data_IF_440505371527
#
_entry.id   IF_440505371527
#
_cell.length_a   1.000
_cell.length_b   1.000
_cell.length_c   1.000
_cell.angle_alpha   90.00
_cell.angle_beta   90.00
_cell.angle_gamma   90.00
#
_symmetry.space_group_name_H-M   'P 1'
#
loop_
_entity.id
_entity.type
_entity.pdbx_description
1 polymer ?
#
# COMPACT_ATOMS: atom_id res chain seq x y z
N UNK A 1 -0.60 -0.72 -12.94
CA UNK A 1 -0.19 -1.59 -11.26
C UNK A 1 -0.86 -1.34 -10.03
N UNK A 2 -0.92 -0.09 -9.65
CA UNK A 2 -1.70 0.51 -8.41
C UNK A 2 -2.65 0.43 -8.59
N UNK A 3 -3.79 0.22 -9.54
CA UNK A 3 -5.40 -0.14 -9.72
C UNK A 3 -5.41 -1.71 -9.14
N UNK A 4 -4.65 -2.39 -9.96
CA UNK A 4 -4.47 -3.70 -10.02
C UNK A 4 -4.77 -4.32 -8.79
N UNK A 5 -3.29 -4.03 -8.12
CA UNK A 5 -2.95 -3.92 -6.35
C UNK A 5 -4.18 -3.80 -5.40
N UNK A 6 -5.49 -2.49 -5.90
CA UNK A 6 -5.90 -1.97 -4.83
C UNK A 6 -7.53 -2.98 -5.30
N UNK A 7 -7.28 -3.54 -6.47
CA UNK A 7 -8.54 -4.46 -6.35
C UNK A 7 -8.41 -5.81 -6.49
N UNK A 8 -7.29 -5.99 -6.04
CA UNK A 8 -6.82 -7.67 -5.67
C UNK A 8 -6.99 -7.43 -4.12
N UNK A 9 -5.75 -6.57 -3.26
CA UNK A 9 -5.60 -6.36 -2.21
C UNK A 9 -6.80 -5.88 -1.01
N UNK A 10 -7.81 -5.14 -1.55
CA UNK A 10 -8.67 -4.82 -0.72
C UNK A 10 -9.85 -5.52 -0.45
N UNK A 11 -10.29 -6.61 -1.71
CA UNK A 11 -11.13 -7.67 -1.57
C UNK A 11 -10.85 -8.57 -0.54
N UNK A 12 -9.20 -9.00 -0.57
CA UNK A 12 -8.64 -9.93 -0.06
C UNK A 12 -8.47 -9.32 1.68
N UNK A 13 -8.02 -8.40 1.74
CA UNK A 13 -8.13 -7.71 3.29
C UNK A 13 -9.80 -8.56 4.16
N UNK A 14 -10.91 -8.28 3.04
CA UNK A 14 -11.66 -8.20 3.46
C UNK A 14 -12.48 -9.66 3.73
N UNK A 15 -11.64 -10.76 2.72
CA UNK A 15 -11.52 -11.71 2.74
C UNK A 15 -11.12 -12.80 4.12
N UNK A 16 -10.11 -12.40 4.16
CA UNK A 16 -9.44 -12.63 5.16
C UNK A 16 -9.98 -12.32 6.55
N UNK A 17 -11.02 -11.67 6.96
CA UNK A 17 -11.56 -11.23 8.64
C UNK A 17 -12.83 -12.49 8.47
N UNK A 18 -13.04 -13.04 7.18
CA UNK A 18 -14.28 -14.18 6.52
C UNK A 18 -13.92 -15.48 6.96
N UNK A 19 -12.79 -15.77 6.91
CA UNK A 19 -12.07 -16.97 6.85
C UNK A 19 -11.33 -17.49 8.28
N UNK A 20 -11.81 -18.43 8.76
CA UNK A 20 -10.73 -19.28 9.91
C UNK A 20 -9.72 -19.26 9.84
N UNK A 21 -8.57 -19.62 10.67
CA UNK A 21 -7.41 -19.90 10.57
C UNK A 21 -7.35 -21.38 10.02
N UNK A 22 -6.16 -21.67 9.31
CA UNK A 22 -5.23 -21.06 8.88
C UNK A 22 -5.29 -20.20 7.80
N UNK A 23 -6.32 -20.31 6.90
CA UNK A 23 -6.80 -19.82 5.56
C UNK A 23 -6.97 -18.36 5.84
N UNK A 24 -7.13 -17.35 6.65
CA UNK A 24 -7.01 -16.23 7.39
C UNK A 24 -5.58 -15.70 6.80
N UNK A 25 -4.56 -16.67 7.71
CA UNK A 25 -3.05 -15.96 7.64
C UNK A 25 -2.77 -15.99 6.10
N UNK A 26 -3.10 -17.01 5.03
CA UNK A 26 -2.72 -16.99 4.07
C UNK A 26 -3.58 -16.20 3.33
N UNK A 27 -4.42 -15.63 2.82
CA UNK A 27 -5.21 -14.42 2.64
C UNK A 27 -4.75 -13.70 2.71
N UNK A 28 -4.53 -13.43 4.44
CA UNK A 28 -3.64 -11.82 4.39
C UNK A 28 -2.37 -11.86 4.30
N UNK A 29 -1.51 -12.71 3.90
CA UNK A 29 0.03 -12.57 3.00
C UNK A 29 -0.10 -12.51 1.88
N UNK A 30 -1.40 -12.84 1.15
CA UNK A 30 -1.64 -12.73 -0.37
C UNK A 30 -2.08 -11.32 -0.80
N UNK A 31 -3.06 -11.02 0.26
CA UNK A 31 -3.53 -9.11 0.16
C UNK A 31 -2.24 -8.33 0.64
N UNK A 32 -1.29 -8.52 1.58
CA UNK A 32 -0.01 -8.20 1.66
C UNK A 32 1.14 -8.00 0.01
N UNK A 33 0.97 -9.14 -0.44
CA UNK A 33 1.90 -9.08 -1.51
C UNK A 33 0.95 -8.21 -2.57
N UNK A 34 0.33 -8.73 -2.87
CA UNK A 34 -0.42 -7.82 -3.61
C UNK A 34 -0.38 -5.90 -3.57
N UNK A 35 -0.35 -5.18 -2.68
CA UNK A 35 -0.35 -4.34 -1.95
C UNK A 35 1.30 -3.72 -2.23
N UNK A 36 2.11 -4.78 -2.13
CA UNK A 36 3.61 -4.82 -2.15
C UNK A 36 4.13 -4.44 -3.57
N UNK A 37 3.15 -4.97 -4.19
CA UNK A 37 3.67 -5.44 -6.00
C UNK A 37 3.90 -4.28 -6.46
N UNK A 38 3.08 -3.25 -6.49
CA UNK A 38 3.65 -1.84 -6.77
C UNK A 38 5.04 -0.96 -6.10
N UNK A 39 5.72 -1.40 -5.30
CA UNK A 39 6.73 -0.56 -4.35
C UNK A 39 7.61 -1.00 -6.13
N UNK A 40 8.25 -1.96 -6.03
CA UNK A 40 9.10 -1.79 -7.30
C UNK A 40 8.64 -0.87 -8.58
N UNK A 41 7.33 -0.94 -9.16
CA UNK A 41 7.59 0.56 -10.26
C UNK A 41 7.36 1.78 -9.75
N UNK A 42 7.24 2.02 -8.30
CA UNK A 42 7.41 3.45 -7.55
C UNK A 42 8.49 3.44 -7.76
N UNK A 43 9.88 2.65 -7.18
CA UNK A 43 11.06 3.11 -6.82
C UNK A 43 12.00 2.96 -8.14
N UNK A 44 11.47 2.35 -9.38
CA UNK A 44 11.74 2.34 -10.36
C UNK A 44 11.80 4.34 -11.35
N UNK A 45 10.34 4.20 -11.13
CA UNK A 45 9.61 5.52 -11.78
C UNK A 45 10.57 6.57 -11.14
N UNK A 46 10.77 6.64 -9.50
CA UNK A 46 11.65 7.94 -9.43
C UNK A 46 12.69 7.72 -9.78
N UNK A 47 14.17 7.14 -9.82
CA UNK A 47 14.78 6.82 -10.70
C UNK A 47 15.53 7.01 -12.31
N UNK A 48 13.71 6.64 -12.98
CA UNK A 48 13.77 7.38 -13.98
C UNK A 48 13.48 8.84 -14.15
N UNK A 49 12.90 9.17 -13.15
CA UNK A 49 12.79 10.86 -13.00
C UNK A 49 14.30 11.44 -12.78
N UNK A 50 15.26 11.45 -12.14
CA UNK A 50 16.48 12.00 -11.89
C UNK A 50 17.82 10.71 -11.54
N UNK A 51 18.23 10.55 -12.81
CA UNK A 51 19.09 8.97 -13.27
C UNK A 51 20.15 9.30 -12.75
N UNK A 52 20.93 10.81 -12.86
CA UNK A 52 22.06 11.20 -12.49
C UNK A 52 22.63 10.82 -10.72
N UNK A 53 20.96 10.86 -10.01
CA UNK A 53 20.83 10.48 -8.65
C UNK A 53 19.89 9.61 -7.73
N UNK A 54 20.20 8.13 -8.55
CA UNK A 54 19.04 7.35 -8.83
C UNK A 54 19.20 6.65 -7.21
N UNK A 55 19.86 6.68 -6.68
CA UNK A 55 20.28 5.92 -5.48
C UNK A 55 20.05 6.91 -4.54
N UNK A 56 20.12 8.29 -4.99
CA UNK A 56 19.40 8.99 -3.50
C UNK A 56 17.67 9.20 -3.58
N UNK A 57 17.51 9.27 -4.87
CA UNK A 57 15.75 9.47 -5.16
C UNK A 57 15.31 8.32 -4.61
N UNK A 58 15.91 6.77 -4.63
CA UNK A 58 15.09 5.51 -3.79
C UNK A 58 15.29 5.39 -2.38
N UNK A 59 16.54 5.92 -2.07
CA UNK A 59 16.77 5.57 -0.74
C UNK A 59 15.62 7.02 -0.01
N UNK A 60 15.61 8.18 -0.59
CA UNK A 60 14.71 9.07 -0.11
C UNK A 60 12.79 8.49 -0.18
N UNK A 61 12.57 8.05 -0.86
CA UNK A 61 11.46 7.27 -1.54
C UNK A 61 11.11 6.85 -0.54
N UNK A 62 12.22 4.92 0.12
CA UNK A 62 11.69 4.28 0.83
C UNK A 62 11.94 5.02 1.91
N UNK A 63 12.98 5.78 2.42
CA UNK A 63 13.03 6.21 3.69
C UNK A 63 11.70 6.93 4.27
N UNK A 64 10.91 7.62 3.04
CA UNK A 64 9.47 9.07 3.56
C UNK A 64 8.55 7.66 3.29
N UNK A 65 8.14 6.73 2.37
CA UNK A 65 7.24 5.24 2.36
C UNK A 65 7.11 4.75 3.94
N UNK A 66 8.36 4.28 4.65
CA UNK A 66 8.93 3.36 5.70
C UNK A 66 8.06 4.69 6.83
N UNK A 67 8.43 5.79 7.32
CA UNK A 67 8.01 6.73 8.34
C UNK A 67 6.53 7.09 7.99
N UNK A 68 5.96 6.95 6.66
CA UNK A 68 4.57 7.20 6.56
C UNK A 68 3.94 6.48 6.94
N UNK A 69 3.84 5.08 6.52
CA UNK A 69 3.84 3.65 6.86
C UNK A 69 3.74 3.34 8.44
N UNK A 70 5.18 3.55 9.04
CA UNK A 70 5.03 3.23 9.77
C UNK A 70 4.09 4.42 11.33
N UNK A 71 3.90 6.14 10.84
CA UNK A 71 3.38 6.87 11.68
C UNK A 71 1.72 6.34 11.48
N UNK A 72 1.26 5.62 9.85
CA UNK A 72 0.01 5.40 10.04
C UNK A 72 -0.25 4.32 10.35
N UNK A 73 0.35 3.13 11.06
CA UNK A 73 -0.26 2.47 12.04
C UNK A 73 -0.51 2.62 13.65
N UNK A 74 0.43 3.53 13.76
CA UNK A 74 -0.58 4.89 15.22
C UNK A 74 -2.15 4.69 14.96
N UNK A 75 -2.09 5.61 13.88
CA UNK A 75 -3.47 5.98 13.49
C UNK A 75 -4.83 4.76 13.46
N UNK A 76 -4.13 3.96 12.48
CA UNK A 76 -4.94 2.69 12.02
C UNK A 76 -5.40 1.99 13.51
N UNK A 77 -4.53 1.71 14.38
CA UNK A 77 -4.26 1.30 15.86
C UNK A 77 -5.49 1.60 16.75
N UNK A 78 -4.93 3.12 16.73
CA UNK A 78 -6.21 3.72 17.46
C UNK A 78 -7.84 3.30 16.73
N UNK A 79 -7.75 3.73 15.65
CA UNK A 79 -8.90 3.62 15.14
C UNK A 79 -9.25 1.87 15.28
N UNK A 80 -8.39 1.12 14.88
CA UNK A 80 -9.12 -0.08 15.24
C UNK A 80 -9.63 -0.46 16.55
N UNK A 81 -8.83 0.29 17.55
CA UNK A 81 -9.29 -0.04 19.13
C UNK A 81 -11.05 0.75 19.58
N UNK A 82 -11.38 1.80 18.53
CA UNK A 82 -12.71 2.22 18.31
C UNK A 82 -13.51 1.27 17.97
N UNK A 83 -13.17 1.03 16.28
CA UNK A 83 -14.39 0.40 15.74
C UNK A 83 -14.37 -1.07 15.12
N UNK A 84 -13.05 -1.27 15.31
CA UNK A 84 -12.78 -3.10 15.14
C UNK A 84 -12.02 -2.90 14.18
N UNK A 85 -10.92 -3.79 13.82
CA UNK A 85 -10.04 -3.93 12.71
C UNK A 85 -10.27 -4.54 11.44
N UNK A 86 -11.34 -5.06 11.80
CA UNK A 86 -12.27 -5.77 10.64
C UNK A 86 -13.01 -4.26 9.42
N UNK A 87 -13.61 -3.19 10.35
CA UNK A 87 -13.74 -2.13 9.66
C UNK A 87 -12.52 -1.38 9.28
N UNK A 88 -11.72 -1.34 10.05
CA UNK A 88 -10.27 0.06 9.91
C UNK A 88 -9.85 -0.45 8.57
N UNK A 89 -9.28 -1.70 8.43
CA UNK A 89 -7.71 -2.10 7.81
C UNK A 89 -8.82 -1.59 6.51
N UNK A 90 -9.94 -2.22 5.64
CA UNK A 90 -10.60 -2.14 4.40
C UNK A 90 -10.69 -0.68 4.41
N UNK A 91 -11.13 0.10 4.45
CA UNK A 91 -11.17 1.60 4.85
C UNK A 91 -10.08 1.98 4.70
N UNK A 92 -9.22 2.29 5.47
CA UNK A 92 -7.75 3.14 5.43
C UNK A 92 -7.06 2.49 4.24
N UNK A 93 -7.25 1.23 3.52
CA UNK A 93 -6.49 0.22 2.61
C UNK A 93 -6.94 1.66 1.36
N UNK A 94 -8.76 1.57 1.28
CA UNK A 94 -8.99 2.09 0.10
C UNK A 94 -8.87 3.80 0.06
N UNK A 95 -8.60 4.16 1.23
CA UNK A 95 -8.19 5.47 1.37
C UNK A 95 -7.34 5.83 1.04
N UNK A 96 -6.50 5.54 1.49
CA UNK A 96 -4.91 6.00 1.06
C UNK A 96 -4.69 4.78 -0.24
N UNK A 97 -4.76 3.86 -0.69
CA UNK A 97 -4.51 3.30 -1.75
C UNK A 97 -5.25 4.19 -2.57
N UNK A 98 -6.38 4.85 -2.79
CA UNK A 98 -7.27 5.43 -3.44
C UNK A 98 -6.60 7.06 -3.83
N UNK A 99 -5.98 7.43 -2.63
CA UNK A 99 -5.51 8.86 -2.75
C UNK A 99 -3.78 8.79 -3.82
N UNK A 100 -3.24 7.37 -3.55
CA UNK A 100 -2.09 6.91 -4.03
C UNK A 100 -2.43 6.66 -6.12
N UNK A 101 -3.67 6.34 -6.08
CA UNK A 101 -4.68 5.97 -7.13
C UNK A 101 -4.50 7.48 -7.88
N UNK A 102 -5.34 8.32 -7.38
CA UNK A 102 -5.59 9.90 -7.66
C UNK A 102 -4.06 10.59 -8.44
N UNK A 103 -3.35 10.46 -7.24
CA UNK A 103 -1.84 11.13 -7.69
C UNK A 103 -1.30 10.49 -8.83
N UNK A 104 -1.49 9.42 -9.01
CA UNK A 104 -0.58 8.58 -10.37
C UNK A 104 -1.21 8.92 -11.65
N UNK A 105 -2.47 9.79 -11.66
CA UNK A 105 -2.69 10.32 -12.95
C UNK A 105 -2.01 11.46 -13.42
N UNK A 106 -1.30 12.26 -12.03
CA UNK A 106 -0.65 13.50 -12.43
C UNK A 106 0.59 13.16 -12.91
N UNK A 107 0.98 11.74 -13.11
CA UNK A 107 2.07 11.18 -12.75
C UNK A 107 2.70 11.72 -14.83
N UNK A 108 4.08 12.03 -14.93
CA UNK A 108 4.51 12.53 -15.95
C UNK A 108 5.00 10.98 -16.63
N UNK A 109 4.22 10.78 -17.77
CA UNK A 109 4.57 9.43 -18.42
C UNK A 109 6.01 9.23 -19.32
N UNK A 110 6.45 8.48 -18.86
CA UNK A 110 7.93 8.09 -19.42
C UNK A 110 7.48 6.72 -20.16
N UNK A 111 8.63 6.41 -21.14
CA UNK A 111 8.35 5.25 -22.22
C UNK A 111 9.18 4.49 -21.93
#
# INVERSE_FOLDING_TARGET
MTIMSLCLGTPLIVLGFLLPDPYRTAVFMAAGASFYASMGVSVTYAQEIAPAHAALVSSFMLGVMWFAAGGSMVAVGALADAFGLAATLPVYCAAVGGTGLALSFGLPKFK
#
